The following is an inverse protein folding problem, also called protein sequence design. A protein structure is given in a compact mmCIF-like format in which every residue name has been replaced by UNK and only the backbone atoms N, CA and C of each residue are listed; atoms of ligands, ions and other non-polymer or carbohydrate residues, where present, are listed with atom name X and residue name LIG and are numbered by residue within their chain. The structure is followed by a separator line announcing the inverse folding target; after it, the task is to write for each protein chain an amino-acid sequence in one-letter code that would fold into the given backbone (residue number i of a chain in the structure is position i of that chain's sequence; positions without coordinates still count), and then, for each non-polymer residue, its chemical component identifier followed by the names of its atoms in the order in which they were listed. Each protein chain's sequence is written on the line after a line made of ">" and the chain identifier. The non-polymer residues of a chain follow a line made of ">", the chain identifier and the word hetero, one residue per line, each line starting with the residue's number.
data_IF_307189053179
#
_entry.id   IF_307189053179
#
_cell.length_a   1.000
_cell.length_b   1.000
_cell.length_c   1.000
_cell.angle_alpha   90.00
_cell.angle_beta   90.00
_cell.angle_gamma   90.00
#
_symmetry.space_group_name_H-M   'P 1'
#
loop_
_entity.id
_entity.type
_entity.pdbx_description
1 polymer ?
#
# COMPACT_ATOMS: atom_id res chain seq x y z
N UNK A 1 10.60 -12.89 -3.62
CA UNK A 1 9.41 -11.76 -4.01
C UNK A 1 9.30 -10.23 -3.39
N UNK A 2 9.09 -9.05 -3.95
CA UNK A 2 9.17 -8.09 -3.13
C UNK A 2 7.39 -7.62 -2.37
N UNK A 3 7.47 -7.48 -1.16
CA UNK A 3 6.41 -6.71 -0.97
C UNK A 3 6.89 -5.98 -0.90
N UNK A 4 5.82 -4.46 -1.58
CA UNK A 4 6.38 -3.19 -1.64
C UNK A 4 4.74 -2.32 -0.69
N UNK A 5 5.45 -1.72 0.22
CA UNK A 5 4.20 -1.09 1.25
C UNK A 5 2.78 -1.78 0.79
N UNK A 6 3.24 -3.51 1.07
CA UNK A 6 1.83 -4.09 1.00
C UNK A 6 2.27 -5.94 1.24
N UNK A 7 1.20 -6.74 1.37
CA UNK A 7 1.08 -8.23 0.69
C UNK A 7 1.60 -8.51 2.78
N UNK A 8 1.01 -7.55 3.68
CA UNK A 8 0.92 -7.77 5.45
C UNK A 8 -0.32 -7.49 5.69
N UNK A 9 -1.55 -7.09 5.21
CA UNK A 9 -3.01 -7.03 5.25
C UNK A 9 -3.70 -8.01 5.35
N UNK A 10 -4.00 -7.95 7.05
CA UNK A 10 -5.07 -8.96 7.94
C UNK A 10 -5.79 -8.14 8.56
N UNK A 11 -7.00 -8.05 8.23
CA UNK A 11 -7.94 -6.78 8.39
C UNK A 11 -8.97 -7.69 9.75
N UNK A 12 -9.10 -8.70 9.47
CA UNK A 12 -10.10 -9.18 10.92
C UNK A 12 -9.14 -9.91 11.99
N UNK A 13 -7.79 -9.49 12.33
CA UNK A 13 -6.71 -9.57 12.84
C UNK A 13 -6.89 -8.43 13.91
N UNK A 14 -7.68 -7.15 13.72
CA UNK A 14 -7.79 -5.94 14.48
C UNK A 14 -9.16 -6.31 15.18
N UNK A 15 -8.50 -6.23 16.41
CA UNK A 15 -9.05 -6.12 17.93
C UNK A 15 -10.43 -5.38 18.03
N UNK A 16 -11.34 -5.65 18.38
CA UNK A 16 -12.60 -4.65 18.26
C UNK A 16 -13.34 -4.90 16.87
N UNK A 17 -12.70 -4.99 15.43
CA UNK A 17 -13.32 -4.74 14.01
C UNK A 17 -14.27 -5.93 14.06
N UNK A 18 -15.44 -5.57 13.36
CA UNK A 18 -16.20 -6.67 12.97
C UNK A 18 -16.21 -6.25 11.04
N UNK A 19 -17.17 -7.09 10.32
CA UNK A 19 -17.29 -7.01 8.69
C UNK A 19 -17.61 -5.66 8.31
N UNK A 20 -18.66 -5.18 8.87
CA UNK A 20 -19.44 -4.15 8.76
C UNK A 20 -18.31 -2.79 9.51
N UNK A 21 -17.63 -2.64 10.68
CA UNK A 21 -16.63 -2.24 11.02
C UNK A 21 -16.02 -1.61 9.69
N UNK A 22 -15.01 -2.78 9.23
CA UNK A 22 -14.01 -2.99 8.38
C UNK A 22 -14.44 -1.96 7.00
N UNK A 23 -15.96 -2.52 6.65
CA UNK A 23 -16.99 -1.59 5.43
C UNK A 23 -17.03 -0.48 5.53
N UNK A 24 -17.46 0.17 6.87
CA UNK A 24 -17.83 1.29 7.04
C UNK A 24 -16.05 2.09 6.90
N UNK A 25 -14.77 1.77 7.36
CA UNK A 25 -13.94 2.70 7.86
C UNK A 25 -13.12 2.84 6.73
N UNK A 26 -13.04 1.17 5.42
CA UNK A 26 -11.98 1.06 4.46
C UNK A 26 -12.76 1.17 3.39
N UNK A 27 -14.27 2.10 3.34
CA UNK A 27 -14.89 2.44 2.14
C UNK A 27 -13.91 3.62 1.60
N UNK A 28 -14.54 3.46 0.12
CA UNK A 28 -13.56 4.58 -0.67
C UNK A 28 -14.15 5.73 -0.24
N UNK A 29 -13.58 6.73 -0.60
CA UNK A 29 -14.23 8.37 -0.44
C UNK A 29 -15.39 8.81 -1.40
N UNK A 30 -16.57 9.53 -0.82
CA UNK A 30 -17.59 9.77 -2.28
C UNK A 30 -17.20 10.78 -2.93
N UNK A 31 -16.87 10.28 -4.20
CA UNK A 31 -16.47 11.66 -5.10
C UNK A 31 -17.37 12.23 -5.97
N UNK A 32 -18.68 12.09 -5.63
CA UNK A 32 -19.90 12.89 -6.50
C UNK A 32 -19.31 14.66 -6.19
N UNK A 33 -19.80 15.14 -7.36
CA UNK A 33 -19.04 16.39 -7.27
C UNK A 33 -17.78 16.98 -7.59
N UNK A 34 -16.91 16.00 -7.12
CA UNK A 34 -15.14 16.34 -7.47
C UNK A 34 -15.19 16.79 -8.16
N UNK A 35 -14.60 17.92 -9.07
CA UNK A 35 -13.87 18.54 -10.64
C UNK A 35 -12.37 17.41 -10.37
N UNK A 36 -12.07 17.41 -11.87
CA UNK A 36 -10.60 17.02 -12.03
C UNK A 36 -9.60 17.94 -10.91
N UNK A 37 -9.94 19.25 -11.58
CA UNK A 37 -9.16 20.92 -10.90
C UNK A 37 -8.94 20.04 -9.27
N UNK A 38 -9.99 20.21 -9.07
CA UNK A 38 -9.97 19.99 -7.45
C UNK A 38 -9.27 18.70 -6.58
N UNK A 39 -9.00 17.83 -7.67
CA UNK A 39 -8.50 16.37 -7.50
C UNK A 39 -6.77 16.56 -7.58
N UNK A 40 -6.76 17.47 -8.74
CA UNK A 40 -5.10 17.94 -8.40
C UNK A 40 -4.59 18.49 -7.95
N UNK A 41 -5.74 19.76 -7.34
CA UNK A 41 -5.17 20.80 -6.26
C UNK A 41 -4.81 19.82 -4.98
N UNK A 42 -5.61 19.07 -4.49
CA UNK A 42 -5.86 18.17 -3.26
C UNK A 42 -4.64 17.34 -3.93
N UNK A 43 -4.26 16.73 -4.71
CA UNK A 43 -3.41 16.37 -4.94
C UNK A 43 -1.35 16.56 -4.52
N UNK A 44 -1.64 18.06 -4.87
CA UNK A 44 -0.31 18.86 -4.41
C UNK A 44 0.12 18.87 -3.64
N UNK A 45 -1.33 19.15 -2.73
CA UNK A 45 -1.32 19.29 -0.87
C UNK A 45 -0.89 17.80 -0.11
N UNK A 46 -1.49 16.71 -0.76
CA UNK A 46 -1.07 15.74 0.00
C UNK A 46 0.15 15.10 -0.29
N UNK A 47 0.40 14.70 -1.39
CA UNK A 47 1.54 14.36 -2.28
C UNK A 47 2.37 14.88 -2.28
N UNK A 48 2.89 16.10 -1.78
CA UNK A 48 3.80 17.26 -1.85
C UNK A 48 5.43 16.91 -2.15
N UNK A 49 6.10 17.79 -2.47
CA UNK A 49 7.57 17.43 -3.15
C UNK A 49 7.79 16.04 -3.94
N UNK A 50 7.20 14.94 -4.62
CA UNK A 50 7.87 14.19 -5.41
C UNK A 50 7.15 13.82 -6.49
N UNK A 51 6.08 14.99 -7.21
CA UNK A 51 5.74 14.28 -8.58
C UNK A 51 5.93 15.86 -9.03
N UNK A 52 6.11 15.48 -10.50
CA UNK A 52 5.71 16.78 -11.89
C UNK A 52 4.12 16.72 -11.68
N UNK A 53 3.84 18.38 -12.01
CA UNK A 53 2.40 18.50 -12.17
C UNK A 53 1.71 17.36 -13.00
N UNK A 54 2.49 17.21 -14.47
CA UNK A 54 2.47 16.04 -15.24
C UNK A 54 2.10 14.47 -14.51
N UNK A 55 3.26 14.41 -13.76
CA UNK A 55 2.92 13.10 -13.46
C UNK A 55 1.93 12.84 -12.16
N UNK A 56 1.53 14.18 -11.85
CA UNK A 56 0.14 13.82 -10.86
C UNK A 56 -0.49 13.90 -11.67
N UNK A 57 -0.90 14.36 -12.86
CA UNK A 57 -2.52 14.34 -13.40
C UNK A 57 -2.44 12.93 -14.01
N UNK A 58 -1.52 12.55 -14.47
CA UNK A 58 -1.46 11.50 -15.34
C UNK A 58 -1.91 10.23 -13.96
N UNK A 59 -1.67 10.28 -12.99
CA UNK A 59 -1.80 9.22 -12.51
C UNK A 59 -3.33 9.41 -11.85
N UNK A 60 -3.90 10.74 -12.03
CA UNK A 60 -5.49 10.98 -11.09
C UNK A 60 -6.21 10.62 -12.81
N UNK A 61 -5.78 10.59 -13.96
CA UNK A 61 -6.21 9.88 -15.13
C UNK A 61 -6.09 8.56 -15.29
N UNK A 62 -5.18 7.78 -14.55
CA UNK A 62 -5.34 6.64 -14.68
C UNK A 62 -6.13 5.84 -13.74
N UNK A 63 -6.85 6.54 -12.69
CA UNK A 63 -7.59 6.16 -11.52
C UNK A 63 -8.89 6.61 -11.83
N UNK A 64 -8.92 7.49 -12.54
CA UNK A 64 -10.42 8.28 -12.75
C UNK A 64 -10.52 8.59 -14.30
N UNK A 65 -11.86 8.83 -14.14
CA UNK A 65 -12.67 9.22 -15.64
C UNK A 65 -13.44 10.59 -15.21
N UNK A 66 -12.51 11.52 -15.96
CA UNK A 66 -13.53 12.84 -16.30
C UNK A 66 -14.57 12.68 -17.28
N UNK A 67 -15.55 13.16 -16.47
CA UNK A 67 -16.84 13.53 -17.42
C UNK A 67 -16.83 14.99 -18.24
N UNK A 68 -18.13 14.73 -18.96
CA UNK A 68 -18.61 15.62 -19.86
C UNK A 68 -18.39 17.31 -18.79
N UNK A 69 -19.20 17.09 -17.72
CA UNK A 69 -19.03 18.37 -16.91
C UNK A 69 -18.06 18.27 -16.12
N UNK A 70 -16.67 17.82 -16.30
CA UNK A 70 -15.60 17.96 -15.64
C UNK A 70 -15.35 17.03 -14.27
N UNK A 71 -16.71 16.65 -13.79
CA UNK A 71 -16.37 15.64 -12.45
C UNK A 71 -15.69 14.83 -12.65
N UNK A 72 -15.26 13.99 -12.14
CA UNK A 72 -13.99 12.53 -11.82
C UNK A 72 -15.25 11.59 -11.45
N UNK A 73 -15.25 10.15 -12.24
CA UNK A 73 -15.61 8.94 -11.50
C UNK A 73 -14.37 8.51 -11.58
N UNK A 74 -14.47 7.21 -9.99
CA UNK A 74 -13.30 6.21 -10.05
C UNK A 74 -13.76 5.32 -11.32
N UNK A 75 -12.49 4.60 -11.85
CA UNK A 75 -12.63 4.05 -12.94
C UNK A 75 -12.82 2.47 -11.82
N UNK A 76 -12.45 2.65 -10.85
CA UNK A 76 -12.54 0.99 -10.10
C UNK A 76 -14.31 1.43 -9.15
N UNK A 77 -15.52 0.63 -9.18
CA UNK A 77 -16.66 1.26 -8.76
C UNK A 77 -16.46 0.85 -7.07
N UNK A 78 -17.34 1.59 -6.42
CA UNK A 78 -17.71 1.54 -4.96
C UNK A 78 -18.13 0.61 -4.70
N UNK A 79 -19.09 -0.18 -5.64
CA UNK A 79 -19.21 -1.81 -5.34
C UNK A 79 -18.03 -2.96 -5.23
N UNK A 80 -17.62 -2.83 -6.28
CA UNK A 80 -15.83 -3.45 -6.66
C UNK A 80 -15.44 -3.50 -5.32
N UNK A 81 -15.38 -2.49 -4.70
CA UNK A 81 -14.28 -2.03 -3.66
C UNK A 81 -14.69 -2.56 -2.30
N UNK A 82 -16.00 -2.69 -2.12
CA UNK A 82 -16.34 -3.13 -0.87
C UNK A 82 -16.25 -4.89 -1.09
N UNK A 83 -16.51 -5.23 -2.58
CA UNK A 83 -16.07 -6.88 -2.50
C UNK A 83 -14.45 -7.22 -2.40
N UNK A 84 -14.00 -5.78 -2.29
CA UNK A 84 -12.63 -6.14 -2.17
C UNK A 84 -12.46 -6.33 -0.39
N UNK A 85 -13.24 -5.50 0.30
CA UNK A 85 -12.68 -5.31 1.56
C UNK A 85 -13.68 -7.10 2.25
N UNK A 86 -14.76 -7.18 1.84
CA UNK A 86 -15.13 -8.57 2.03
C UNK A 86 -14.40 -9.77 1.97
N UNK A 87 -13.21 -9.74 0.41
CA UNK A 87 -12.63 -10.87 0.69
C UNK A 87 -11.49 -10.34 1.53
N UNK A 88 -10.85 -9.58 1.77
CA UNK A 88 -9.96 -9.20 2.71
C UNK A 88 -9.91 -9.59 4.46
N UNK A 89 -11.83 -9.40 4.27
CA UNK A 89 -11.91 -9.79 5.69
C UNK A 89 -11.80 -11.41 5.97
N UNK A 90 -12.01 -12.73 5.48
CA UNK A 90 -11.63 -13.56 5.55
C UNK A 90 -10.17 -13.96 4.90
N UNK A 91 -9.21 -12.67 4.19
CA UNK A 91 -8.02 -13.13 3.97
C UNK A 91 -6.99 -13.36 5.46
N UNK A 92 -6.02 -14.28 5.37
CA UNK A 92 -4.94 -15.00 6.44
C UNK A 92 -3.72 -14.90 6.21
N UNK A 93 -3.20 -13.81 5.27
CA UNK A 93 -1.64 -13.94 4.58
C UNK A 93 -0.62 -14.34 5.93
N UNK A 94 -0.78 -14.69 7.12
CA UNK A 94 0.18 -15.33 8.27
C UNK A 94 -0.13 -16.58 8.19
N UNK A 95 -1.33 -17.25 8.10
CA UNK A 95 -1.33 -19.18 7.64
C UNK A 95 -0.35 -18.95 6.84
N UNK A 96 -0.15 -18.46 5.39
CA UNK A 96 0.33 -18.65 4.20
C UNK A 96 2.44 -18.12 3.96
N UNK A 97 2.51 -17.56 4.93
CA UNK A 97 4.11 -17.23 5.26
C UNK A 97 5.06 -18.08 5.20
N UNK A 98 4.60 -19.39 6.54
CA UNK A 98 5.39 -20.49 6.19
C UNK A 98 5.65 -21.21 4.94
N UNK A 99 5.02 -20.88 4.02
CA UNK A 99 4.86 -22.10 3.41
C UNK A 99 5.61 -21.11 2.23
N UNK A 100 5.54 -20.09 2.29
CA UNK A 100 6.81 -19.23 1.43
C UNK A 100 8.35 -19.80 1.30
N UNK A 101 8.74 -20.26 0.26
CA UNK A 101 10.24 -20.81 0.30
C UNK A 101 11.31 -20.17 -0.42
N UNK A 102 10.49 -19.19 -1.25
CA UNK A 102 11.32 -17.94 -1.66
C UNK A 102 11.51 -17.01 -0.79
N UNK A 103 13.07 -16.33 -1.25
CA UNK A 103 13.37 -14.93 -0.11
C UNK A 103 12.51 -14.08 -0.51
N UNK A 104 11.84 -13.10 0.74
CA UNK A 104 11.12 -11.90 0.85
C UNK A 104 11.81 -10.72 0.97
N UNK A 105 11.65 -9.99 -0.11
CA UNK A 105 12.10 -8.55 0.37
C UNK A 105 10.83 -7.50 0.78
N UNK A 106 10.23 -7.59 1.87
CA UNK A 106 9.57 -6.15 2.52
C UNK A 106 9.70 -4.88 2.47
N UNK A 107 9.28 -3.72 1.95
CA UNK A 107 9.35 -2.45 1.95
C UNK A 107 8.73 -1.89 2.57
N UNK A 108 8.01 -1.79 3.66
CA UNK A 108 7.08 -0.73 4.38
C UNK A 108 7.26 0.71 4.33
N UNK A 109 6.21 1.69 4.23
CA UNK A 109 6.58 2.65 4.39
C UNK A 109 6.53 3.47 5.34
N UNK A 110 6.87 4.11 6.33
CA UNK A 110 7.05 5.42 6.96
C UNK A 110 7.05 6.32 6.82
N UNK A 111 6.03 7.42 7.57
CA UNK A 111 6.40 8.55 7.74
C UNK A 111 6.84 9.19 9.08
N UNK A 112 7.30 10.19 9.28
CA UNK A 112 7.73 10.63 10.72
C UNK A 112 6.60 11.34 10.84
N UNK A 113 6.23 11.57 11.68
CA UNK A 113 5.05 12.56 12.29
C UNK A 113 3.72 12.56 11.47
N UNK A 114 2.63 11.83 11.84
CA UNK A 114 1.09 12.07 11.59
C UNK A 114 0.47 11.87 13.31
N UNK A 115 -0.10 12.96 13.23
CA UNK A 115 -1.29 12.98 14.05
C UNK A 115 -1.28 11.37 15.26
N UNK A 116 -1.50 11.20 16.54
CA UNK A 116 -1.95 9.74 17.40
C UNK A 116 -3.66 9.35 16.70
N UNK A 117 -4.43 10.07 16.05
CA UNK A 117 -5.75 9.18 15.06
C UNK A 117 -4.66 8.16 14.03
N UNK A 118 -3.80 8.97 13.09
CA UNK A 118 -2.99 8.38 12.22
C UNK A 118 -2.14 6.96 12.65
N UNK A 119 -1.60 7.50 14.31
CA UNK A 119 -1.19 5.77 14.95
C UNK A 119 -1.79 4.84 14.96
N UNK A 120 -3.36 4.95 14.56
CA UNK A 120 -4.43 4.18 14.02
C UNK A 120 -4.28 3.50 12.89
N UNK A 121 -3.21 3.66 11.97
CA UNK A 121 -2.92 3.21 10.30
C UNK A 121 -1.94 1.90 10.79
N UNK A 122 -3.11 1.24 11.06
CA UNK A 122 -2.15 -0.32 11.26
C UNK A 122 -1.24 -0.17 12.29
N UNK A 123 -1.47 -1.31 13.06
CA UNK A 123 -0.35 -1.99 14.10
C UNK A 123 0.94 -2.41 12.53
N UNK A 124 1.38 -1.40 11.91
CA UNK A 124 2.11 -1.87 10.53
C UNK A 124 3.30 -2.34 10.93
N UNK A 125 4.18 -2.27 11.98
CA UNK A 125 5.26 -2.31 13.07
C UNK A 125 5.26 -3.94 13.13
N UNK A 126 4.00 -3.98 13.80
CA UNK A 126 3.38 -5.06 14.55
C UNK A 126 3.17 -6.43 13.42
N UNK A 127 2.65 -6.25 12.10
CA UNK A 127 2.37 -6.91 10.98
C UNK A 127 3.49 -7.41 10.52
N UNK A 128 4.17 -6.67 10.30
CA UNK A 128 5.79 -6.68 9.53
C UNK A 128 6.38 -7.42 10.48
N UNK A 129 6.62 -7.48 11.82
CA UNK A 129 7.16 -8.01 13.09
C UNK A 129 6.67 -9.67 12.92
N UNK A 130 5.61 -9.58 12.81
CA UNK A 130 4.59 -10.94 12.64
C UNK A 130 5.30 -11.47 11.72
N UNK A 131 5.66 -10.90 10.30
CA UNK A 131 5.62 -11.51 8.58
C UNK A 131 7.31 -11.89 8.83
N UNK A 132 7.73 -11.09 9.13
CA UNK A 132 9.62 -11.62 9.57
C UNK A 132 9.08 -12.77 10.40
N UNK A 133 8.56 -13.06 11.69
CA UNK A 133 9.09 -14.18 12.79
C UNK A 133 8.62 -15.39 11.54
N UNK A 134 7.57 -15.18 10.88
CA UNK A 134 7.07 -16.13 10.03
C UNK A 134 7.41 -16.64 8.84
N UNK A 135 8.15 -15.62 7.92
CA UNK A 135 9.02 -16.00 7.03
C UNK A 135 10.33 -17.18 6.97
N UNK A 136 10.45 -17.80 6.59
CA UNK A 136 11.67 -18.72 6.60
C UNK A 136 13.28 -17.71 6.03
N UNK A 137 12.79 -16.77 4.75
CA UNK A 137 13.79 -15.84 4.62
C UNK A 137 13.25 -14.88 4.29
N UNK A 138 13.55 -13.37 4.88
CA UNK A 138 12.79 -12.43 4.86
C UNK A 138 13.90 -11.31 5.28
N UNK A 139 14.16 -10.23 4.41
CA UNK A 139 14.50 -8.85 4.94
C UNK A 139 13.52 -7.79 4.73
N UNK A 140 13.48 -6.76 5.70
CA UNK A 140 13.13 -5.40 5.92
C UNK A 140 13.64 -4.43 5.50
N UNK A 141 13.23 -3.28 5.04
CA UNK A 141 13.97 -2.19 4.80
C UNK A 141 12.45 -1.15 4.60
N UNK A 142 13.01 -0.14 5.75
CA UNK A 142 11.69 0.96 6.01
C UNK A 142 11.81 1.96 5.12
N UNK A 143 11.05 2.20 3.94
CA UNK A 143 10.94 3.58 2.94
C UNK A 143 10.71 4.41 3.60
N UNK A 144 11.44 4.88 4.39
CA UNK A 144 11.02 5.98 5.51
C UNK A 144 11.21 7.55 4.63
N UNK A 145 9.81 8.64 5.24
CA UNK A 145 9.39 9.53 4.54
C UNK A 145 8.45 9.37 3.23
N UNK A 146 8.20 8.33 3.66
CA UNK A 146 7.15 8.22 2.31
C UNK A 146 5.63 7.70 2.54
N UNK A 147 5.30 8.06 1.59
CA UNK A 147 3.32 7.45 1.83
C UNK A 147 3.38 6.57 1.30
N UNK A 148 2.15 5.64 1.43
CA UNK A 148 1.80 4.44 1.51
C UNK A 148 2.04 4.25 -0.09
N UNK A 149 1.64 5.10 -1.66
CA UNK A 149 2.04 4.79 -2.25
C UNK A 149 3.56 5.16 -3.14
N UNK A 150 4.21 4.55 -2.43
CA UNK A 150 5.82 4.53 -2.18
C UNK A 150 6.08 4.73 -4.01
N UNK A 151 6.02 3.04 -4.75
CA UNK A 151 6.18 3.68 -6.21
C UNK A 151 5.98 4.61 -7.06
N UNK A 152 5.09 5.50 -6.56
CA UNK A 152 4.81 6.35 -7.19
C UNK A 152 5.00 7.46 -6.62
N UNK A 153 5.43 7.75 -5.24
CA UNK A 153 6.32 8.83 -4.75
C UNK A 153 7.64 8.87 -5.25
N UNK A 154 8.26 7.95 -4.91
CA UNK A 154 9.94 7.46 -5.34
C UNK A 154 10.18 6.42 -5.55
N UNK A 155 9.70 6.19 -6.79
CA UNK A 155 10.12 5.03 -7.87
C UNK A 155 11.53 4.69 -8.18
N UNK A 156 12.04 5.57 -7.83
CA UNK A 156 13.96 5.29 -7.87
C UNK A 156 14.60 4.56 -6.61
N UNK A 157 13.87 5.46 -5.37
CA UNK A 157 14.35 4.54 -3.98
C UNK A 157 13.25 3.18 -4.21
N UNK A 158 12.81 2.57 -4.13
CA UNK A 158 11.90 1.37 -4.29
C UNK A 158 13.08 0.50 -5.40
N UNK A 159 13.24 1.32 -6.59
CA UNK A 159 14.17 0.33 -7.49
C UNK A 159 15.53 -0.10 -6.77
N UNK A 160 15.94 1.18 -6.40
CA UNK A 160 16.88 0.82 -5.85
C UNK A 160 17.48 0.14 -4.89
N UNK A 161 16.58 -0.47 -3.64
CA UNK A 161 16.51 -1.28 -2.63
C UNK A 161 16.29 -2.53 -2.93
N UNK A 162 15.41 -2.88 -4.16
CA UNK A 162 15.44 -3.72 -5.31
C UNK A 162 16.71 -4.25 -5.53
N UNK A 163 17.26 -3.66 -6.39
CA UNK A 163 18.38 -3.47 -6.92
C UNK A 163 19.62 -3.90 -6.25
N UNK A 164 19.72 -3.36 -5.14
CA UNK A 164 21.29 -3.41 -4.50
C UNK A 164 20.83 -5.36 -3.56
N UNK A 165 19.15 -5.71 -3.66
CA UNK A 165 19.19 -7.11 -3.07
C UNK A 165 19.36 -8.04 -3.91
N UNK A 166 19.23 -7.70 -4.73
CA UNK A 166 19.76 -8.40 -6.12
C UNK A 166 21.09 -8.34 -6.35
N UNK A 167 22.01 -7.27 -6.12
CA UNK A 167 23.34 -7.32 -6.13
C UNK A 167 24.30 -7.95 -5.59
N UNK A 168 23.56 -8.18 -3.83
CA UNK A 168 23.56 -8.76 -2.63
C UNK A 168 23.37 -10.39 -2.37
N UNK A 169 22.81 -11.17 -3.81
CA UNK A 169 22.85 -12.10 -3.90
C UNK A 169 21.59 -12.58 -2.85
N UNK A 170 20.73 -11.37 -1.99
CA UNK A 170 19.38 -12.05 -1.64
C UNK A 170 18.39 -13.04 -2.24
N UNK A 171 18.34 -13.03 -3.48
CA UNK A 171 17.38 -13.54 -3.96
C UNK A 171 17.55 -14.56 -4.71
N UNK A 172 18.97 -15.17 -4.56
CA UNK A 172 19.67 -16.47 -4.93
C UNK A 172 18.89 -17.85 -4.18
N UNK A 173 18.74 -18.82 -5.22
CA UNK A 173 18.91 -19.80 -4.41
C UNK A 173 19.78 -20.47 -3.26
N UNK A 174 20.05 -20.79 -2.28
CA UNK A 174 20.49 -21.32 -1.25
C UNK A 174 21.28 -22.71 -2.12
N UNK A 175 22.26 -22.72 -1.93
CA UNK A 175 22.61 -24.08 -3.09
C UNK A 175 23.07 -24.67 -1.64
N UNK A 176 21.89 -25.75 -1.47
CA UNK A 176 22.56 -26.98 -0.29
C UNK A 176 22.92 -27.65 -0.67
N UNK A 177 24.32 -27.76 -0.19
CA UNK A 177 25.63 -28.91 0.47
C UNK A 177 25.22 -29.93 0.95
#
# INVERSE_FOLDING_TARGET
>A
MCFVDGGTIEIAGREGWDLEQAKTEMAPPIFSGVTFEGMLERSRSRWGFTRSDEQSERFIRANFQIQEDGTVQPKFSRANHMRIIEALWDHRPSELYPSVNCPVLMMPARQKEQNPEMARTFRREESIARAESLFRNSKTVWLEDSIHDVPVQRPELVASVISEHIDSGFFQPVMSG
#
